data_IF_829880808267
#
_entry.id   IF_829880808267
#
_cell.length_a   1.000
_cell.length_b   1.000
_cell.length_c   1.000
_cell.angle_alpha   90.00
_cell.angle_beta   90.00
_cell.angle_gamma   90.00
#
_symmetry.space_group_name_H-M   'P 1'
#
loop_
_entity.id
_entity.type
_entity.pdbx_description
1 polymer ?
#
# COMPACT_ATOMS: atom_id res chain seq x y z
N UNK A 1 4.34 -12.48 -37.37
CA UNK A 1 5.49 -12.53 -37.41
C UNK A 1 6.04 -11.86 -36.17
N UNK A 2 6.65 -12.53 -35.34
CA UNK A 2 7.02 -11.99 -34.05
C UNK A 2 8.82 -11.71 -33.87
N UNK A 3 9.15 -10.84 -33.84
CA UNK A 3 10.40 -9.87 -33.69
C UNK A 3 10.95 -10.63 -32.20
N UNK A 4 11.86 -11.37 -32.03
CA UNK A 4 12.25 -11.72 -30.42
C UNK A 4 13.57 -10.47 -30.99
N UNK A 5 14.22 -9.52 -30.09
CA UNK A 5 15.26 -8.70 -30.43
C UNK A 5 16.42 -9.21 -29.23
N UNK A 6 17.18 -9.71 -29.77
CA UNK A 6 18.07 -10.12 -28.65
C UNK A 6 18.70 -8.93 -27.87
N UNK A 7 18.46 -8.50 -26.82
CA UNK A 7 19.36 -7.74 -26.04
C UNK A 7 20.13 -9.04 -25.00
N UNK A 8 21.14 -9.04 -25.71
CA UNK A 8 21.86 -9.43 -24.76
C UNK A 8 22.19 -9.58 -23.41
N UNK A 9 21.36 -10.03 -22.25
CA UNK A 9 21.71 -10.55 -20.99
C UNK A 9 23.06 -10.36 -20.54
N UNK A 10 23.90 -9.89 -20.39
CA UNK A 10 25.44 -9.83 -19.70
C UNK A 10 25.06 -11.31 -18.54
N UNK A 11 25.60 -12.26 -18.42
CA UNK A 11 25.67 -13.19 -17.41
C UNK A 11 26.83 -12.86 -16.36
N UNK A 12 27.15 -11.67 -16.34
CA UNK A 12 27.74 -10.68 -15.58
C UNK A 12 26.63 -10.64 -13.97
N UNK A 13 25.27 -10.01 -14.59
CA UNK A 13 24.10 -10.23 -13.93
C UNK A 13 23.45 -11.76 -12.73
N UNK A 14 24.52 -12.80 -13.60
CA UNK A 14 24.03 -13.96 -12.74
C UNK A 14 24.61 -14.58 -11.88
N UNK A 15 25.85 -13.25 -11.38
CA UNK A 15 26.49 -14.13 -10.34
C UNK A 15 26.30 -13.58 -9.19
N UNK A 16 25.48 -12.31 -9.13
CA UNK A 16 24.63 -11.82 -7.79
C UNK A 16 23.55 -12.62 -7.13
N UNK A 17 23.57 -13.76 -6.54
CA UNK A 17 22.90 -14.37 -5.52
C UNK A 17 21.49 -13.74 -5.59
N UNK A 18 20.40 -13.50 -6.00
CA UNK A 18 19.43 -13.43 -5.50
C UNK A 18 18.94 -13.23 -3.98
N UNK A 19 19.61 -12.60 -3.29
CA UNK A 19 19.32 -12.14 -2.00
C UNK A 19 17.83 -12.38 -1.77
N UNK A 20 17.44 -13.41 -1.06
CA UNK A 20 15.72 -13.67 -0.95
C UNK A 20 15.74 -12.85 0.12
N UNK A 21 14.60 -11.93 0.01
CA UNK A 21 14.45 -11.08 0.75
C UNK A 21 13.81 -11.66 2.13
N UNK A 22 14.24 -11.27 3.52
CA UNK A 22 13.39 -12.00 4.65
C UNK A 22 12.07 -11.82 4.94
N UNK A 23 11.01 -12.32 5.38
CA UNK A 23 9.52 -11.76 5.67
C UNK A 23 9.74 -12.12 7.30
N UNK A 24 9.09 -10.68 7.57
CA UNK A 24 8.54 -10.54 8.93
C UNK A 24 7.05 -10.84 9.14
N UNK A 25 6.83 -11.02 10.32
CA UNK A 25 5.26 -11.44 10.28
C UNK A 25 4.90 -10.85 11.98
N UNK A 26 4.55 -9.73 12.38
CA UNK A 26 4.63 -9.14 13.18
C UNK A 26 3.26 -9.56 13.69
N UNK A 27 2.76 -9.33 14.75
CA UNK A 27 1.55 -9.45 15.31
C UNK A 27 0.57 -8.22 15.98
N UNK A 28 1.73 -7.44 16.30
CA UNK A 28 1.00 -5.98 16.20
C UNK A 28 1.62 -4.97 15.93
N UNK A 29 1.22 -3.64 16.23
CA UNK A 29 1.41 -2.71 15.14
C UNK A 29 2.95 -2.09 15.93
N UNK A 30 2.71 -2.28 17.45
CA UNK A 30 3.72 -1.92 17.68
C UNK A 30 5.26 -2.86 17.15
N UNK A 31 5.05 -3.81 17.54
CA UNK A 31 6.13 -4.93 16.41
C UNK A 31 6.64 -4.62 15.20
N UNK A 32 5.51 -3.99 14.50
CA UNK A 32 6.09 -3.79 13.25
C UNK A 32 6.42 -2.46 13.11
N UNK A 33 6.07 -1.61 13.62
CA UNK A 33 7.04 -0.34 13.53
C UNK A 33 8.31 -1.09 14.52
N UNK A 34 8.37 -1.31 15.70
CA UNK A 34 9.96 -1.64 15.69
C UNK A 34 10.84 -2.29 14.67
N UNK A 35 10.11 -3.65 14.26
CA UNK A 35 10.88 -3.94 12.90
C UNK A 35 11.36 -2.84 11.84
N UNK A 36 10.68 -1.78 11.73
CA UNK A 36 10.68 -0.78 10.37
C UNK A 36 12.05 0.16 11.05
N UNK A 37 11.70 0.20 12.40
CA UNK A 37 12.91 1.07 13.18
C UNK A 37 14.15 0.67 12.98
N UNK A 38 14.60 -1.05 13.19
CA UNK A 38 15.55 -2.08 13.19
C UNK A 38 16.11 -2.01 12.15
N UNK A 39 15.70 -1.89 10.82
CA UNK A 39 16.10 -2.92 9.74
C UNK A 39 16.34 -1.23 8.40
N UNK A 40 15.44 -0.18 9.09
CA UNK A 40 15.45 1.18 8.06
C UNK A 40 14.99 1.36 6.87
N UNK A 41 15.87 2.00 6.04
CA UNK A 41 15.73 1.64 4.55
C UNK A 41 16.30 0.40 4.50
N UNK A 42 16.81 -0.32 4.17
CA UNK A 42 16.88 -1.78 4.04
C UNK A 42 15.52 -2.85 4.32
N UNK A 43 14.50 -2.15 5.26
CA UNK A 43 13.21 -2.82 5.30
C UNK A 43 11.94 -1.66 4.10
N UNK A 44 10.96 -2.91 3.99
CA UNK A 44 9.30 -2.20 3.70
C UNK A 44 8.36 -2.62 4.58
N UNK A 45 7.04 -2.39 4.58
CA UNK A 45 5.94 -2.79 4.85
C UNK A 45 5.39 -3.81 3.77
N UNK A 46 4.74 -4.58 3.73
CA UNK A 46 4.09 -5.09 2.80
C UNK A 46 2.41 -5.50 3.17
N UNK A 47 1.64 -5.29 2.28
CA UNK A 47 0.25 -5.25 2.46
C UNK A 47 -0.18 -6.30 1.69
N UNK A 48 -1.00 -5.57 0.17
CA UNK A 48 -1.40 -6.57 -1.21
C UNK A 48 -0.05 -6.56 -2.26
N UNK A 49 1.02 -6.58 -1.82
CA UNK A 49 2.43 -6.46 -2.60
C UNK A 49 1.87 -6.38 -4.24
N UNK A 50 0.80 -5.49 -4.37
CA UNK A 50 0.85 -5.81 -5.94
C UNK A 50 1.51 -4.27 -6.73
N UNK A 51 2.19 -3.40 -5.92
CA UNK A 51 3.15 -2.79 -6.40
C UNK A 51 4.38 -3.18 -6.49
N UNK A 52 4.65 -3.21 -4.87
CA UNK A 52 6.06 -4.38 -5.06
C UNK A 52 6.38 -4.92 -5.80
N UNK A 53 5.54 -5.85 -6.38
CA UNK A 53 5.63 -7.27 -6.97
C UNK A 53 6.00 -6.47 -8.85
N UNK A 54 5.22 -5.33 -9.40
CA UNK A 54 5.68 -4.83 -10.26
C UNK A 54 7.18 -3.91 -10.39
N UNK A 55 7.40 -3.15 -9.00
CA UNK A 55 8.83 -2.45 -8.63
C UNK A 55 10.11 -3.95 -8.69
N UNK A 56 9.84 -5.00 -8.69
CA UNK A 56 10.61 -5.86 -8.82
C UNK A 56 10.79 -6.36 -10.02
N UNK A 57 9.99 -6.21 -11.12
CA UNK A 57 9.77 -7.01 -12.04
C UNK A 57 10.56 -5.76 -13.10
N UNK A 58 10.55 -4.90 -12.62
CA UNK A 58 11.14 -3.38 -13.57
C UNK A 58 12.56 -3.07 -12.60
N UNK A 59 13.44 -4.57 -12.67
CA UNK A 59 14.53 -4.02 -11.99
C UNK A 59 14.85 -3.62 -10.47
N UNK A 60 13.50 -2.87 -10.25
CA UNK A 60 14.13 -2.31 -8.96
C UNK A 60 14.98 -2.97 -7.58
N UNK A 61 15.78 -2.44 -7.08
CA UNK A 61 16.20 -3.08 -5.76
C UNK A 61 15.64 -3.38 -4.67
N UNK A 62 14.98 -4.82 -4.13
CA UNK A 62 13.94 -5.41 -3.20
C UNK A 62 15.02 -5.15 -1.82
N UNK A 63 14.27 -4.22 -0.72
CA UNK A 63 14.74 -4.21 0.58
C UNK A 63 14.74 -5.46 0.82
N UNK A 64 16.03 -5.80 1.91
CA UNK A 64 16.15 -7.02 2.47
C UNK A 64 15.47 -7.62 3.15
N UNK A 65 14.31 -6.67 4.00
CA UNK A 65 13.58 -7.29 4.87
C UNK A 65 12.26 -6.81 4.33
N UNK A 66 11.07 -7.70 4.52
CA UNK A 66 9.81 -7.71 4.32
C UNK A 66 8.84 -7.79 5.49
N UNK A 67 8.37 -6.81 6.24
CA UNK A 67 7.53 -6.65 7.30
C UNK A 67 6.48 -6.38 6.54
N UNK A 68 5.25 -7.99 6.62
CA UNK A 68 3.89 -8.06 6.44
C UNK A 68 2.79 -7.27 7.69
N UNK A 69 2.09 -7.17 6.75
CA UNK A 69 0.97 -6.21 7.66
C UNK A 69 -0.45 -7.41 7.69
N UNK A 70 -0.57 -8.35 6.95
CA UNK A 70 -1.38 -9.61 7.02
C UNK A 70 -2.12 -9.61 8.36
N UNK A 71 -1.08 -9.89 9.05
CA UNK A 71 -1.57 -10.47 10.64
C UNK A 71 -2.07 -9.82 11.69
N UNK A 72 -1.93 -8.31 11.11
CA UNK A 72 -2.12 -6.76 12.04
C UNK A 72 -4.21 -6.03 11.84
N UNK A 73 -4.77 -7.48 12.77
CA UNK A 73 -6.29 -7.46 12.83
C UNK A 73 -7.20 -5.94 12.52
N UNK A 74 -6.25 -4.89 13.46
CA UNK A 74 -6.53 -3.40 13.64
C UNK A 74 -6.69 -3.04 12.02
N UNK A 75 -5.87 -2.93 11.50
CA UNK A 75 -5.56 -2.77 10.08
C UNK A 75 -6.84 -3.16 8.87
N UNK A 76 -6.94 -4.41 8.65
CA UNK A 76 -8.30 -5.02 8.10
C UNK A 76 -9.81 -4.68 8.34
N UNK A 77 -10.16 -3.85 9.38
CA UNK A 77 -11.60 -3.53 9.66
C UNK A 77 -11.83 -2.01 9.64
N UNK A 78 -13.42 -2.20 8.69
CA UNK A 78 -13.40 -0.57 8.70
C UNK A 78 -15.24 -0.43 9.44
N UNK A 79 -14.82 1.04 10.33
CA UNK A 79 -16.32 1.00 10.66
C UNK A 79 -16.43 2.33 10.45
N UNK A 80 -18.13 2.02 10.37
CA UNK A 80 -18.97 3.13 10.01
C UNK A 80 -19.84 3.75 11.06
N UNK A 81 -19.84 4.84 11.56
CA UNK A 81 -20.99 5.69 12.41
C UNK A 81 -21.57 6.70 11.27
N UNK A 82 -22.74 7.19 12.29
CA UNK A 82 -23.29 8.06 11.29
C UNK A 82 -22.99 9.37 10.47
N UNK A 83 -21.01 9.53 10.99
CA UNK A 83 -21.31 11.03 10.32
C UNK A 83 -19.89 10.46 9.60
N UNK A 84 -19.13 9.29 10.08
CA UNK A 84 -17.85 9.52 9.57
C UNK A 84 -17.63 7.76 9.22
N UNK A 85 -16.99 7.23 8.34
CA UNK A 85 -16.26 6.02 7.81
C UNK A 85 -14.69 6.13 8.29
N UNK A 86 -14.13 5.12 9.11
CA UNK A 86 -12.86 5.02 9.60
C UNK A 86 -12.61 3.70 8.39
N UNK A 87 -11.01 3.55 7.67
CA UNK A 87 -11.22 2.69 7.03
C UNK A 87 -9.57 2.35 7.18
N UNK A 88 -9.89 0.84 8.06
CA UNK A 88 -8.06 0.37 8.10
C UNK A 88 -7.24 -0.17 6.88
N UNK A 89 -6.33 0.27 6.63
CA UNK A 89 -4.83 0.18 5.81
C UNK A 89 -5.26 -0.99 4.96
N UNK A 90 -5.21 -1.81 5.74
CA UNK A 90 -5.18 -3.38 4.87
C UNK A 90 -6.47 -3.75 4.33
N UNK A 91 -7.87 -3.25 4.33
CA UNK A 91 -9.20 -3.31 3.68
C UNK A 91 -8.45 -3.40 2.28
N UNK A 92 -9.21 -4.60 1.82
CA UNK A 92 -8.75 -4.80 0.53
C UNK A 92 -9.86 -4.14 -0.30
N UNK A 93 -9.23 -3.68 -1.74
CA UNK A 93 -10.16 -3.10 -2.66
C UNK A 93 -11.60 -3.34 -3.09
N UNK A 94 -11.32 -4.75 -2.94
CA UNK A 94 -12.48 -5.67 -3.45
C UNK A 94 -13.53 -5.77 -2.77
N UNK A 95 -13.40 -5.92 -1.14
CA UNK A 95 -14.05 -5.93 -0.45
C UNK A 95 -14.84 -4.08 0.26
N UNK A 96 -14.55 -3.41 -0.30
CA UNK A 96 -14.96 -1.85 -0.32
C UNK A 96 -16.07 -1.69 -1.90
N UNK A 97 -15.60 -1.83 -2.55
CA UNK A 97 -16.10 -2.47 -3.86
C UNK A 97 -17.49 -2.52 -3.88
N UNK A 98 -17.46 -4.08 -3.00
CA UNK A 98 -18.71 -4.72 -3.35
C UNK A 98 -19.94 -4.54 -1.45
N UNK A 99 -19.43 -3.95 -0.99
CA UNK A 99 -19.77 -3.96 0.55
C UNK A 99 -20.85 -2.74 0.52
N UNK A 100 -22.31 -2.57 0.82
CA UNK A 100 -23.45 -2.61 0.46
C UNK A 100 -23.47 -1.35 1.25
N UNK A 101 -23.16 -0.93 2.21
CA UNK A 101 -23.72 -0.01 3.16
C UNK A 101 -22.26 1.60 2.37
N UNK A 102 -21.02 0.81 2.29
CA UNK A 102 -20.49 1.58 1.46
C UNK A 102 -20.85 2.57 -0.21
N UNK A 103 -21.75 1.64 -1.14
CA UNK A 103 -22.48 2.22 -2.31
C UNK A 103 -23.51 2.45 -1.50
N UNK A 104 -24.28 2.44 -0.69
CA UNK A 104 -25.65 3.54 -0.38
C UNK A 104 -25.06 4.73 0.37
N UNK A 105 -24.17 4.94 0.76
CA UNK A 105 -23.54 6.70 2.07
C UNK A 105 -22.51 6.97 1.10
N UNK A 106 -21.45 6.22 0.01
CA UNK A 106 -20.33 6.84 -0.43
C UNK A 106 -20.18 6.37 -1.76
N UNK A 107 -21.56 6.38 -2.61
CA UNK A 107 -21.06 5.88 -4.02
C UNK A 107 -19.63 5.58 -4.67
N UNK A 108 -19.19 6.95 -4.63
CA UNK A 108 -17.93 7.48 -5.28
C UNK A 108 -16.85 6.56 -4.86
N UNK A 109 -16.92 6.27 -3.81
CA UNK A 109 -15.57 5.18 -3.17
C UNK A 109 -15.70 3.99 -4.29
N UNK A 110 -17.24 3.56 -4.13
CA UNK A 110 -17.49 2.14 -5.24
C UNK A 110 -16.94 2.27 -6.53
N UNK A 111 -17.07 3.53 -6.99
CA UNK A 111 -17.37 3.97 -8.19
C UNK A 111 -15.44 4.10 -8.96
N UNK A 112 -14.58 4.46 -8.13
CA UNK A 112 -13.32 4.79 -7.92
C UNK A 112 -12.55 3.65 -8.19
N UNK A 113 -13.44 3.05 -7.32
CA UNK A 113 -12.71 1.10 -6.80
C UNK A 113 -12.75 0.28 -7.76
N UNK A 114 -14.09 0.71 -8.93
CA UNK A 114 -14.09 -0.27 -10.21
C UNK A 114 -13.15 0.15 -11.27
N UNK A 115 -12.72 1.53 -11.45
CA UNK A 115 -11.60 1.92 -12.26
C UNK A 115 -10.20 1.45 -12.02
N UNK A 116 -9.94 1.00 -10.93
CA UNK A 116 -8.55 0.78 -10.56
C UNK A 116 -8.18 -0.88 -11.17
N UNK A 117 -7.43 -0.64 -11.90
CA UNK A 117 -6.24 -1.85 -12.23
C UNK A 117 -7.50 -3.07 -12.51
N UNK A 118 -7.10 -4.29 -12.61
CA UNK A 118 -7.38 -5.77 -13.03
C UNK A 118 -8.17 -6.28 -11.49
N UNK A 119 -9.53 -6.77 -11.61
CA UNK A 119 -10.02 -7.61 -10.69
C UNK A 119 -9.43 -8.48 -10.02
N UNK A 120 -8.16 -9.05 -10.48
CA UNK A 120 -7.44 -9.89 -9.36
C UNK A 120 -6.25 -8.80 -8.56
N UNK A 121 -6.18 -7.66 -9.20
CA UNK A 121 -4.68 -7.04 -8.21
C UNK A 121 -6.11 -5.96 -7.38
N UNK A 122 -7.18 -5.52 -7.62
CA UNK A 122 -8.19 -5.07 -6.35
C UNK A 122 -8.48 -6.41 -5.39
N UNK A 123 -8.79 -7.52 -5.72
CA UNK A 123 -8.41 -8.57 -4.64
C UNK A 123 -7.10 -8.76 -3.77
N UNK A 124 -6.09 -8.17 -4.26
CA UNK A 124 -5.17 -8.19 -3.13
C UNK A 124 -4.78 -6.69 -2.98
N UNK A 125 -5.05 -5.90 -3.75
CA UNK A 125 -4.17 -4.28 -3.14
C UNK A 125 -5.43 -3.66 -2.45
N UNK A 126 -5.09 -3.02 -1.42
CA UNK A 126 -5.02 -2.54 0.00
C UNK A 126 -5.51 -0.82 -0.66
N UNK A 127 -6.16 0.08 0.70
CA UNK A 127 -6.18 1.19 0.44
C UNK A 127 -5.18 1.98 0.83
N UNK A 128 -4.59 1.31 2.07
CA UNK A 128 -3.64 1.73 2.59
C UNK A 128 -2.05 1.89 1.53
N UNK A 129 -2.02 0.40 1.09
CA UNK A 129 -0.77 0.44 -0.14
C UNK A 129 -1.67 1.24 -1.64
N UNK A 130 -2.49 1.47 -2.14
CA UNK A 130 -2.73 2.42 -2.70
C UNK A 130 -2.40 3.53 -2.54
N UNK A 131 -2.67 4.03 -1.26
CA UNK A 131 -2.22 5.53 -0.81
C UNK A 131 -0.79 5.48 -1.14
N UNK A 132 -0.15 4.92 -0.11
CA UNK A 132 1.67 4.65 0.02
C UNK A 132 2.26 4.49 -0.81
N UNK A 133 1.42 4.51 -2.12
CA UNK A 133 2.71 4.20 -3.57
C UNK A 133 2.62 5.46 -4.04
N UNK A 134 2.19 6.19 -3.46
CA UNK A 134 2.62 7.99 -3.99
C UNK A 134 1.72 8.23 -5.22
N UNK A 135 1.47 7.13 -6.23
CA UNK A 135 0.40 7.35 -7.55
C UNK A 135 -1.02 6.73 -7.41
N UNK A 136 -1.62 6.48 -6.08
CA UNK A 136 -2.74 6.14 -5.66
C UNK A 136 -3.77 6.54 -6.46
N UNK A 137 -5.14 5.79 -7.41
CA UNK A 137 -6.11 6.26 -7.44
C UNK A 137 -7.11 6.68 -6.61
N UNK A 138 -6.83 6.34 -5.38
CA UNK A 138 -7.67 6.78 -4.41
C UNK A 138 -7.45 7.79 -3.70
N UNK A 139 -6.25 8.33 -4.02
CA UNK A 139 -5.56 9.79 -3.55
C UNK A 139 -7.06 11.10 -3.44
N UNK A 140 -6.83 11.30 -5.46
CA UNK A 140 -7.75 12.50 -5.41
C UNK A 140 -9.17 12.28 -4.92
N UNK A 141 -9.91 11.06 -4.82
CA UNK A 141 -11.00 10.77 -4.35
C UNK A 141 -11.12 10.87 -2.36
N UNK A 142 -10.18 10.57 -1.94
CA UNK A 142 -9.93 11.21 -0.65
C UNK A 142 -10.02 12.09 0.16
N UNK A 143 -8.76 12.94 -1.14
CA UNK A 143 -8.78 14.69 -0.92
C UNK A 143 -9.94 15.10 -1.03
N UNK A 144 -10.95 14.76 -1.64
CA UNK A 144 -12.23 15.53 -2.25
C UNK A 144 -13.30 15.16 -1.05
N UNK A 145 -12.86 13.85 -0.39
CA UNK A 145 -14.28 13.63 0.88
C UNK A 145 -13.04 14.43 1.84
N UNK A 146 -12.41 15.13 1.74
CA UNK A 146 -11.44 15.67 2.72
C UNK A 146 -11.04 14.58 4.08
N UNK A 147 -10.35 13.41 3.67
CA UNK A 147 -10.09 12.78 4.78
C UNK A 147 -8.98 12.60 5.60
N UNK A 148 -9.32 12.40 6.67
CA UNK A 148 -7.80 12.30 7.24
C UNK A 148 -7.26 10.87 7.55
N UNK A 149 -5.79 11.03 7.38
CA UNK A 149 -4.93 9.85 7.75
C UNK A 149 -4.24 9.49 9.17
N UNK A 150 -4.55 8.85 9.41
CA UNK A 150 -4.09 8.68 11.30
C UNK A 150 -2.65 7.15 10.50
N UNK A 151 -1.65 7.56 11.47
CA UNK A 151 -0.15 6.79 11.15
C UNK A 151 0.27 6.39 13.02
N UNK A 152 0.60 5.16 12.92
CA UNK A 152 1.52 5.09 14.05
C UNK A 152 2.88 4.86 13.97
N UNK A 153 3.76 5.69 14.92
CA UNK A 153 5.06 5.84 14.89
C UNK A 153 5.66 5.43 15.96
N UNK A 154 6.82 5.47 16.29
CA UNK A 154 7.80 5.41 17.16
C UNK A 154 6.97 6.33 18.34
N UNK A 155 6.92 7.59 17.98
CA UNK A 155 6.54 8.80 18.27
C UNK A 155 4.96 9.00 19.16
N UNK A 156 4.43 7.43 18.59
CA UNK A 156 3.11 7.68 19.26
C UNK A 156 1.85 7.96 17.74
N UNK A 157 0.64 7.72 17.73
CA UNK A 157 -0.50 7.88 16.79
C UNK A 157 -0.41 9.37 16.42
N UNK A 158 -0.39 9.92 15.19
CA UNK A 158 -0.78 11.03 14.36
C UNK A 158 -1.92 11.01 13.49
N UNK A 159 -2.48 11.99 13.18
CA UNK A 159 -3.70 12.02 12.88
C UNK A 159 -3.30 13.46 11.74
N UNK A 160 -3.44 13.38 10.30
CA UNK A 160 -3.14 14.86 9.51
C UNK A 160 -4.73 14.62 8.55
N UNK A 161 -4.60 15.68 7.98
CA UNK A 161 -5.15 15.95 7.09
C UNK A 161 -4.82 15.09 5.79
N UNK A 162 -5.79 14.76 4.68
CA UNK A 162 -5.24 14.04 3.82
C UNK A 162 -4.58 14.86 2.75
N UNK A 163 -4.88 16.86 2.55
CA UNK A 163 -4.12 17.46 1.71
C UNK A 163 -2.91 17.68 2.46
N UNK A 164 -2.51 17.73 4.05
CA UNK A 164 -1.36 18.12 4.56
C UNK A 164 -0.47 17.39 3.89
N UNK A 165 -1.31 15.83 4.21
CA UNK A 165 0.19 14.73 3.41
C UNK A 165 0.24 14.86 2.01
N UNK A 166 -0.34 15.43 1.34
CA UNK A 166 -0.03 15.37 -0.35
C UNK A 166 0.96 16.32 -0.63
N UNK A 167 0.65 17.31 0.00
CA UNK A 167 1.31 18.64 0.26
C UNK A 167 2.94 18.15 0.52
N UNK A 168 3.08 17.66 1.64
CA UNK A 168 4.63 16.91 2.43
C UNK A 168 5.11 16.31 1.79
N UNK A 169 4.45 14.92 0.66
CA UNK A 169 4.89 13.67 -0.04
C UNK A 169 5.61 15.07 -1.56
N UNK A 170 4.56 15.95 -1.84
CA UNK A 170 5.18 16.59 -2.90
C UNK A 170 6.64 17.63 -2.65
N UNK A 171 6.48 17.83 -1.78
CA UNK A 171 8.00 18.71 -1.32
C UNK A 171 9.20 17.68 -0.91
N UNK A 172 9.03 16.63 -0.53
CA UNK A 172 9.74 16.01 -0.28
C UNK A 172 10.36 15.08 -1.95
N UNK A 173 9.80 15.22 -3.00
CA UNK A 173 10.11 14.59 -3.89
C UNK A 173 10.84 15.41 -4.93
N UNK A 174 10.48 16.92 -4.69
CA UNK A 174 11.32 18.06 -5.49
C UNK A 174 12.50 18.42 -4.96
#
# INVERSE_FOLDING_TARGET
MIYFHKGGLSLENLNNPLQTPKIWIPITLEEAVALKKQFGQDSTYVAGATLLQLRWQSAQTMPQHLITLENLSQLHAYHLDDNAITIGAHTKLSAMRFDPLLKSKYPAISEAIKSIAAPAVRNRGTVGGNIMGGEGDLIPLFLALQAQMTFLSEDGVKTIAMSDWVKNEQATND
#
